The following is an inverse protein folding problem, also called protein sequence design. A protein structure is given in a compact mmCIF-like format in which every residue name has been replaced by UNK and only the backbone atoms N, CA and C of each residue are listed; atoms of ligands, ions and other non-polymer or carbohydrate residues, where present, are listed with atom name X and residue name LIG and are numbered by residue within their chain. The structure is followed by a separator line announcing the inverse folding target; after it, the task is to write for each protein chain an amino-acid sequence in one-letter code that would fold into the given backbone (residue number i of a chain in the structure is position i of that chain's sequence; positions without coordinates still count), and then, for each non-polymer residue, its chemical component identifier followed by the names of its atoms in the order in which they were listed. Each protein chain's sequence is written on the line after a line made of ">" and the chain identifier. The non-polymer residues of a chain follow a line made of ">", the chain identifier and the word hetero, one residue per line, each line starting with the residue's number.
data_IF_844700876512
#
_entry.id   IF_844700876512
#
_cell.length_a   1.000
_cell.length_b   1.000
_cell.length_c   1.000
_cell.angle_alpha   90.00
_cell.angle_beta   90.00
_cell.angle_gamma   90.00
#
_symmetry.space_group_name_H-M   'P 1'
#
loop_
_entity.id
_entity.type
_entity.pdbx_description
1 polymer ?
#
# COMPACT_ATOMS: atom_id res chain seq x y z
N UNK A 1 -10.80 -23.41 51.61
CA UNK A 1 -9.83 -22.62 51.24
C UNK A 1 -10.39 -20.78 51.15
N UNK A 2 -9.77 -20.42 51.55
CA UNK A 2 -9.95 -18.99 51.30
C UNK A 2 -10.41 -18.27 49.66
N UNK A 3 -11.19 -17.95 49.44
CA UNK A 3 -11.75 -16.92 48.03
C UNK A 3 -10.33 -16.29 47.49
N UNK A 4 -9.88 -16.58 46.56
CA UNK A 4 -8.25 -15.86 46.34
C UNK A 4 -9.09 -14.24 45.69
N UNK A 5 -10.24 -14.47 45.32
CA UNK A 5 -11.19 -12.58 44.95
C UNK A 5 -11.03 -12.18 46.02
N UNK A 6 -10.67 -12.47 46.76
CA UNK A 6 -10.85 -11.10 48.27
C UNK A 6 -9.48 -10.61 48.28
N UNK A 7 -8.36 -10.68 47.76
CA UNK A 7 -7.53 -10.01 47.60
C UNK A 7 -7.47 -9.08 46.13
N UNK A 8 -8.23 -8.73 45.60
CA UNK A 8 -8.54 -8.05 44.17
C UNK A 8 -8.81 -6.67 45.31
N UNK A 9 -7.81 -5.78 45.13
CA UNK A 9 -7.56 -4.52 45.22
C UNK A 9 -8.82 -3.75 45.05
N UNK A 10 -8.78 -2.08 46.07
CA UNK A 10 -10.59 -1.81 45.21
C UNK A 10 -9.86 -0.93 44.10
N UNK A 11 -10.80 -0.36 43.46
CA UNK A 11 -10.57 0.48 41.99
C UNK A 11 -10.05 1.56 42.64
N UNK A 12 -9.88 2.09 44.12
CA UNK A 12 -9.17 3.62 44.71
C UNK A 12 -8.09 3.14 44.98
N UNK A 13 -7.67 2.21 44.97
CA UNK A 13 -6.13 1.54 45.44
C UNK A 13 -5.78 1.63 44.26
N UNK A 14 -6.18 0.98 43.00
CA UNK A 14 -5.48 0.88 41.91
C UNK A 14 -5.15 2.01 41.20
N UNK A 15 -6.08 2.33 40.97
CA UNK A 15 -6.20 3.89 40.62
C UNK A 15 -4.42 5.23 40.91
N UNK A 16 -4.34 4.53 42.30
CA UNK A 16 -3.25 5.20 43.07
C UNK A 16 -2.12 4.59 42.57
N UNK A 17 -1.47 2.85 41.51
CA UNK A 17 -0.76 3.04 41.60
C UNK A 17 0.32 3.64 40.32
N UNK A 18 1.29 3.71 40.65
CA UNK A 18 2.18 4.71 39.72
C UNK A 18 2.01 4.19 38.18
N UNK A 19 1.89 2.84 37.54
CA UNK A 19 1.78 3.02 36.48
C UNK A 19 0.65 3.41 35.55
N UNK A 20 -0.34 3.63 36.82
CA UNK A 20 -1.89 3.89 36.26
C UNK A 20 -1.73 5.48 35.85
N UNK A 21 -1.27 5.79 36.93
CA UNK A 21 -1.02 7.70 37.49
C UNK A 21 -0.05 7.65 35.79
N UNK A 22 1.20 7.37 35.71
CA UNK A 22 2.16 7.64 35.01
C UNK A 22 1.14 7.45 33.17
N UNK A 23 0.33 6.31 33.29
CA UNK A 23 -0.36 5.82 31.61
C UNK A 23 -1.28 7.10 31.88
N UNK A 24 -2.11 7.56 32.42
CA UNK A 24 -2.51 8.62 32.46
C UNK A 24 -2.06 10.30 31.81
N UNK A 25 -0.83 9.78 31.72
CA UNK A 25 0.02 11.00 31.23
C UNK A 25 -0.26 10.98 29.36
N UNK A 26 -0.44 9.50 29.54
CA UNK A 26 -0.11 9.26 27.76
C UNK A 26 -1.34 8.81 27.08
N UNK A 27 -2.18 8.47 27.62
CA UNK A 27 -3.33 7.58 27.72
C UNK A 27 -4.65 8.32 27.96
N UNK A 28 -5.52 8.26 27.16
CA UNK A 28 -7.13 8.57 27.41
C UNK A 28 -7.44 7.61 28.35
N UNK A 29 -8.09 8.16 29.67
CA UNK A 29 -8.93 7.69 30.81
C UNK A 29 -9.44 6.36 30.52
N UNK A 30 -10.25 6.31 29.35
CA UNK A 30 -11.14 5.07 28.93
C UNK A 30 -9.97 3.59 28.35
N UNK A 31 -9.28 4.41 27.82
CA UNK A 31 -8.02 3.35 27.67
C UNK A 31 -7.12 2.37 28.97
N UNK A 32 -6.84 3.24 29.77
CA UNK A 32 -6.16 2.78 30.69
C UNK A 32 -7.31 1.81 32.09
N UNK A 33 -8.69 2.29 31.72
CA UNK A 33 -9.97 2.06 32.12
C UNK A 33 -9.61 0.71 31.64
N UNK A 34 -9.97 0.35 30.03
CA UNK A 34 -10.25 -0.93 29.60
C UNK A 34 -9.05 -1.80 30.29
N UNK A 35 -7.62 -1.52 30.18
CA UNK A 35 -6.72 -2.70 30.52
C UNK A 35 -6.72 -2.86 32.03
N UNK A 36 -7.34 -2.07 32.94
CA UNK A 36 -8.14 -2.02 34.55
C UNK A 36 -9.00 -3.27 34.30
N UNK A 37 -9.97 -2.89 33.75
CA UNK A 37 -11.02 -3.53 33.37
C UNK A 37 -10.70 -5.32 32.70
N UNK A 38 -9.70 -5.38 32.36
CA UNK A 38 -9.41 -6.83 31.46
C UNK A 38 -8.03 -7.76 32.46
N UNK A 39 -7.51 -6.74 32.86
CA UNK A 39 -6.48 -7.57 34.58
C UNK A 39 -7.41 -8.18 35.25
N UNK A 40 -8.50 -7.27 35.93
CA UNK A 40 -9.49 -7.22 37.07
C UNK A 40 -10.42 -9.09 36.56
N UNK A 41 -10.48 -8.58 35.24
CA UNK A 41 -11.37 -9.81 34.58
C UNK A 41 -10.84 -11.33 34.82
N UNK A 42 -9.26 -11.04 34.27
CA UNK A 42 -8.39 -12.20 34.17
C UNK A 42 -7.99 -12.42 36.09
N UNK A 43 -8.25 -11.57 36.41
CA UNK A 43 -8.38 -12.28 38.35
C UNK A 43 -9.66 -12.96 38.53
N UNK A 44 -10.32 -12.19 38.47
CA UNK A 44 -12.07 -12.61 38.93
C UNK A 44 -11.89 -14.24 37.78
N UNK A 45 -11.51 -14.54 37.29
CA UNK A 45 -11.72 -15.99 36.09
C UNK A 45 -10.54 -16.96 36.64
N UNK A 46 -9.26 -16.58 37.76
CA UNK A 46 -9.07 -17.08 37.98
C UNK A 46 -7.41 -16.96 37.16
N UNK A 47 -7.62 -17.01 36.26
CA UNK A 47 -6.39 -16.66 34.77
C UNK A 47 -4.97 -16.12 35.55
N UNK A 48 -5.10 -15.01 36.35
CA UNK A 48 -4.19 -14.23 37.20
C UNK A 48 -4.33 -14.34 38.89
N UNK A 49 -3.62 -14.46 39.58
CA UNK A 49 -3.27 -14.24 40.73
C UNK A 49 -3.45 -13.28 41.21
N UNK A 50 -4.75 -12.73 41.97
CA UNK A 50 -5.20 -11.17 42.56
C UNK A 50 -3.48 -10.36 43.29
N UNK A 51 -2.71 -10.81 43.90
CA UNK A 51 -1.75 -10.38 44.45
C UNK A 51 -0.27 -10.23 43.37
N UNK A 52 -0.34 -10.63 41.87
CA UNK A 52 0.30 -9.90 40.93
C UNK A 52 -0.77 -8.65 40.15
N UNK A 53 -1.88 -8.55 40.58
CA UNK A 53 -2.57 -7.38 39.78
C UNK A 53 -1.66 -5.78 39.59
N UNK A 54 -0.49 -5.46 40.20
CA UNK A 54 -0.29 -4.50 40.20
C UNK A 54 1.12 -4.88 39.45
N UNK A 55 1.67 -5.41 39.14
CA UNK A 55 2.68 -6.18 38.29
C UNK A 55 2.03 -6.08 37.02
N UNK A 56 1.19 -6.75 36.75
CA UNK A 56 0.36 -7.15 35.48
C UNK A 56 -0.17 -5.84 34.73
N UNK A 57 -0.55 -4.91 35.78
CA UNK A 57 -1.17 -3.52 35.35
C UNK A 57 0.57 -2.82 34.82
N UNK A 58 1.56 -3.19 35.93
CA UNK A 58 2.83 -2.27 34.84
C UNK A 58 2.88 -2.29 33.94
N UNK A 59 3.01 -4.23 33.32
CA UNK A 59 3.59 -4.54 32.14
C UNK A 59 2.74 -4.26 30.69
N UNK A 60 1.38 -4.40 31.42
CA UNK A 60 0.10 -3.91 30.11
C UNK A 60 0.09 -2.59 29.67
N UNK A 61 0.66 -1.93 31.12
CA UNK A 61 0.45 -0.63 30.59
C UNK A 61 1.94 0.46 30.02
N UNK A 62 2.64 -0.31 30.63
CA UNK A 62 4.29 0.29 29.76
C UNK A 62 4.45 -0.19 28.24
N UNK A 63 3.79 -1.02 27.96
CA UNK A 63 3.40 -1.43 26.28
C UNK A 63 2.33 -0.73 25.69
N UNK A 64 1.55 0.01 26.41
CA UNK A 64 0.68 0.13 25.96
C UNK A 64 0.58 1.66 25.26
N UNK A 65 0.40 1.64 23.91
CA UNK A 65 0.19 2.82 22.96
C UNK A 65 -1.15 3.65 23.07
N UNK A 66 -1.06 5.09 22.43
CA UNK A 66 -2.70 5.34 22.36
C UNK A 66 -2.60 4.77 20.68
N UNK A 67 -2.75 3.69 20.09
CA UNK A 67 -2.16 3.69 18.54
C UNK A 67 -2.44 1.73 18.80
N UNK A 68 -2.46 0.99 18.10
CA UNK A 68 -2.96 -0.28 18.17
C UNK A 68 -1.79 -1.09 16.75
N UNK A 69 -1.48 -0.20 15.75
CA UNK A 69 -0.79 -0.84 14.79
C UNK A 69 0.47 -0.67 15.48
N UNK A 70 1.55 -1.98 15.14
CA UNK A 70 2.62 -1.97 15.34
C UNK A 70 3.81 -2.14 14.19
N UNK A 71 5.54 -1.74 14.51
CA UNK A 71 6.11 -1.56 13.48
C UNK A 71 6.13 -3.37 13.02
N UNK A 72 7.09 -4.09 12.12
CA UNK A 72 6.90 -5.06 11.59
C UNK A 72 8.23 -5.46 10.92
N UNK A 73 9.39 -5.95 10.88
CA UNK A 73 10.16 -6.30 10.16
C UNK A 73 9.34 -7.47 9.51
N UNK A 74 9.78 -6.77 7.53
CA UNK A 74 9.37 -7.57 6.64
C UNK A 74 10.66 -8.79 6.08
N UNK A 75 10.25 -9.68 6.84
CA UNK A 75 11.57 -10.58 6.04
C UNK A 75 10.76 -11.80 5.22
N UNK A 76 9.87 -11.47 4.60
CA UNK A 76 8.99 -12.43 3.35
C UNK A 76 9.74 -12.65 2.10
N UNK A 77 10.80 -11.18 1.52
CA UNK A 77 10.91 -11.22 0.38
C UNK A 77 9.62 -10.69 -0.49
N UNK A 78 8.42 -10.35 0.07
CA UNK A 78 7.98 -9.50 -0.64
C UNK A 78 7.49 -7.56 -0.46
N UNK A 79 7.69 -7.33 -1.61
CA UNK A 79 7.86 -5.69 -1.80
C UNK A 79 6.81 -5.32 -1.40
N UNK A 80 5.70 -5.09 -2.17
CA UNK A 80 4.46 -4.67 -2.07
C UNK A 80 3.24 -5.74 -0.84
N UNK A 81 3.96 -6.05 0.26
CA UNK A 81 3.07 -6.77 1.38
C UNK A 81 1.44 -6.23 1.81
N UNK A 82 0.27 -6.59 1.03
CA UNK A 82 -0.72 -5.88 1.35
C UNK A 82 -1.28 -5.35 2.57
N UNK A 83 -1.15 -7.06 3.70
CA UNK A 83 -0.93 -7.28 5.33
C UNK A 83 0.09 -6.10 5.64
N UNK A 84 0.79 -6.13 5.24
CA UNK A 84 1.68 -5.20 6.28
C UNK A 84 1.92 -3.63 5.66
N UNK A 85 0.90 -3.07 5.17
CA UNK A 85 0.73 -1.59 4.55
C UNK A 85 1.24 -1.44 3.19
N UNK A 86 1.79 -2.37 2.49
CA UNK A 86 2.98 -1.73 0.76
C UNK A 86 3.72 -1.21 1.01
N UNK A 87 4.24 0.18 0.53
CA UNK A 87 5.36 0.46 0.60
C UNK A 87 5.79 1.47 1.46
N UNK A 88 6.73 0.67 2.24
CA UNK A 88 7.83 2.07 3.37
C UNK A 88 7.68 2.98 2.83
N UNK A 89 7.39 4.44 3.61
CA UNK A 89 8.00 5.72 3.25
C UNK A 89 9.30 6.18 3.32
N UNK A 90 10.35 7.09 2.30
CA UNK A 90 11.42 6.94 3.02
C UNK A 90 10.98 8.34 3.83
N UNK A 91 12.58 8.42 4.55
CA UNK A 91 12.34 9.10 5.57
C UNK A 91 12.56 10.75 5.76
N UNK A 92 12.74 11.12 4.74
CA UNK A 92 12.05 11.93 3.83
C UNK A 92 10.25 12.33 3.84
N UNK A 93 9.89 11.37 3.35
CA UNK A 93 8.39 11.28 3.62
C UNK A 93 7.64 11.10 4.93
N UNK A 94 8.90 10.77 5.86
CA UNK A 94 8.10 10.47 7.08
C UNK A 94 8.25 12.11 7.47
N UNK A 95 8.96 12.63 7.46
CA UNK A 95 9.33 13.98 8.27
C UNK A 95 8.55 14.72 7.50
N UNK A 96 8.09 14.77 6.40
CA UNK A 96 6.87 15.85 5.46
C UNK A 96 4.87 15.41 6.30
N UNK A 97 5.20 14.33 6.68
CA UNK A 97 3.88 13.63 7.51
C UNK A 97 4.25 14.47 9.02
N UNK A 98 5.33 14.18 9.71
CA UNK A 98 5.22 14.88 10.97
C UNK A 98 5.12 16.37 10.65
N UNK A 99 6.01 16.72 10.08
CA UNK A 99 5.77 18.60 9.47
C UNK A 99 3.81 18.52 9.16
N UNK A 100 3.47 17.85 8.36
CA UNK A 100 2.03 18.20 7.84
C UNK A 100 1.00 17.91 9.28
N UNK A 101 1.63 16.92 10.22
CA UNK A 101 0.43 16.89 11.37
C UNK A 101 0.40 18.67 11.65
N UNK A 102 1.01 19.78 11.77
CA UNK A 102 0.60 21.28 12.10
C UNK A 102 0.04 22.04 11.17
N UNK A 103 -0.24 23.12 11.30
CA UNK A 103 -0.89 23.70 10.17
C UNK A 103 0.42 23.68 9.06
N UNK A 104 -0.57 23.75 7.95
CA UNK A 104 0.47 23.72 6.78
C UNK A 104 -0.29 24.82 5.85
N UNK A 105 0.47 25.53 4.85
CA UNK A 105 0.20 26.32 3.56
C UNK A 105 -0.89 25.66 2.62
N UNK A 106 -1.03 24.34 2.49
CA UNK A 106 -1.51 23.32 1.61
C UNK A 106 -2.70 24.31 0.79
N UNK A 107 -3.86 24.72 0.99
CA UNK A 107 -4.95 25.88 0.18
C UNK A 107 -4.25 27.16 0.60
N UNK A 108 -3.25 27.84 0.49
CA UNK A 108 -2.97 29.00 1.27
C UNK A 108 -1.45 29.26 0.17
N UNK A 109 -1.38 30.54 -0.59
CA UNK A 109 -0.69 31.32 -0.85
C UNK A 109 0.10 32.02 -0.12
N UNK A 110 1.35 31.86 0.37
CA UNK A 110 2.20 32.44 1.74
C UNK A 110 2.47 34.25 0.73
N UNK A 111 2.73 34.34 -0.37
CA UNK A 111 2.94 35.98 -0.61
C UNK A 111 1.58 36.68 -0.81
N UNK A 112 0.73 35.98 -1.40
CA UNK A 112 -0.67 36.55 -1.34
C UNK A 112 -1.52 36.77 0.18
N UNK A 113 -1.01 35.93 0.70
CA UNK A 113 -1.98 35.53 1.99
C UNK A 113 -3.50 35.05 1.16
N UNK A 114 -3.80 34.98 0.14
CA UNK A 114 -5.18 34.32 -0.14
C UNK A 114 -5.06 32.88 -0.29
N UNK A 115 -6.14 32.70 -0.57
CA UNK A 115 -6.46 31.23 -0.81
C UNK A 115 -6.18 30.50 -1.79
N UNK A 116 -5.54 29.78 -2.27
CA UNK A 116 -4.58 29.15 -3.40
C UNK A 116 -5.64 28.03 -4.32
N UNK A 117 -5.66 28.57 -5.80
CA UNK A 117 -6.70 27.56 -6.50
C UNK A 117 -5.82 26.02 -6.23
N UNK A 118 -5.19 25.59 -6.65
CA UNK A 118 -4.30 25.10 -7.13
C UNK A 118 -3.58 23.96 -5.53
N UNK A 119 -4.39 23.32 -4.91
CA UNK A 119 -4.42 22.94 -3.43
C UNK A 119 -3.30 21.52 -3.60
N UNK A 120 -1.97 21.67 -3.04
CA UNK A 120 -1.14 20.54 -3.11
C UNK A 120 -0.17 20.76 -4.62
N UNK A 121 -0.21 21.76 -5.03
CA UNK A 121 0.40 22.06 -6.31
C UNK A 121 1.78 21.74 -6.55
N UNK A 122 2.50 21.21 -5.39
CA UNK A 122 4.15 20.79 -5.35
C UNK A 122 3.82 19.45 -5.59
N UNK A 123 3.19 18.81 -4.81
CA UNK A 123 2.88 17.16 -5.27
C UNK A 123 2.49 17.24 -6.33
N UNK A 124 1.82 18.15 -7.23
CA UNK A 124 1.66 17.80 -8.39
C UNK A 124 2.19 17.91 -9.33
N UNK A 125 2.89 19.02 -8.93
CA UNK A 125 4.84 19.23 -9.99
C UNK A 125 5.23 18.33 -10.05
N UNK A 126 5.99 17.46 -9.03
CA UNK A 126 6.38 16.43 -8.53
C UNK A 126 6.49 15.28 -9.32
N UNK A 127 4.57 14.96 -9.21
CA UNK A 127 4.02 14.06 -10.25
C UNK A 127 4.36 14.31 -11.88
N UNK A 128 4.68 15.63 -12.18
CA UNK A 128 4.45 16.00 -13.68
C UNK A 128 6.20 15.73 -14.07
N UNK A 129 6.83 16.07 -12.82
CA UNK A 129 8.22 15.60 -12.96
C UNK A 129 8.72 14.52 -13.71
N UNK A 130 8.41 13.94 -12.93
CA UNK A 130 8.77 12.27 -12.18
C UNK A 130 7.81 11.46 -13.30
N UNK A 131 6.93 12.27 -14.53
CA UNK A 131 5.97 11.55 -15.74
C UNK A 131 6.36 12.49 -16.59
N UNK A 132 6.99 12.90 -17.35
CA UNK A 132 7.69 13.41 -18.86
C UNK A 132 6.28 12.74 -19.88
N UNK A 133 5.71 13.90 -20.19
CA UNK A 133 5.04 13.12 -20.79
C UNK A 133 3.15 13.36 -20.86
N UNK A 134 3.08 13.89 -19.33
CA UNK A 134 1.65 14.14 -19.08
C UNK A 134 1.98 15.92 -19.36
N UNK A 135 0.25 16.18 -19.29
CA UNK A 135 0.42 17.61 -19.82
C UNK A 135 -0.35 18.46 -18.08
N UNK A 136 -1.06 17.95 -17.93
CA UNK A 136 -1.66 17.57 -16.39
C UNK A 136 -1.81 16.47 -15.66
N UNK A 137 -1.70 16.87 -13.97
CA UNK A 137 -1.80 15.84 -13.08
C UNK A 137 -3.17 15.88 -11.88
N UNK A 138 -3.72 14.92 -11.59
CA UNK A 138 -4.76 15.43 -10.34
C UNK A 138 -4.15 13.93 -9.08
N UNK A 139 -3.93 14.22 -7.59
CA UNK A 139 -3.82 13.13 -6.90
C UNK A 139 -5.35 12.85 -5.57
N UNK A 140 -5.82 11.69 -5.80
CA UNK A 140 -7.03 11.56 -5.07
C UNK A 140 -6.33 10.87 -4.20
N UNK A 141 -7.75 10.13 -3.48
CA UNK A 141 -7.50 9.66 -1.96
C UNK A 141 -6.94 7.66 -2.28
N UNK A 142 -6.78 7.63 -3.26
CA UNK A 142 -6.71 5.64 -3.62
C UNK A 142 -6.84 5.44 -5.19
N UNK A 143 -6.29 4.29 -5.77
CA UNK A 143 -6.82 4.23 -7.31
C UNK A 143 -7.71 3.83 -7.56
N UNK A 144 -8.57 3.73 -6.45
CA UNK A 144 -9.89 3.43 -7.21
C UNK A 144 -10.84 4.35 -6.77
N UNK A 145 -10.28 5.60 -5.84
CA UNK A 145 -10.85 6.95 -6.35
C UNK A 145 -10.50 6.92 -7.77
N UNK A 146 -9.71 7.12 -7.79
CA UNK A 146 -8.86 7.77 -9.48
C UNK A 146 -9.71 6.85 -10.67
N UNK A 147 -10.28 5.46 -10.31
CA UNK A 147 -10.74 5.12 -11.62
C UNK A 147 -12.60 5.18 -12.04
N UNK A 148 -12.73 5.28 -10.39
CA UNK A 148 -13.97 6.18 -10.50
C UNK A 148 -14.07 7.45 -10.41
N UNK A 149 -13.26 8.10 -10.51
CA UNK A 149 -13.28 9.86 -10.92
C UNK A 149 -13.60 9.70 -12.12
N UNK A 150 -12.67 9.44 -13.01
CA UNK A 150 -12.37 9.53 -14.56
C UNK A 150 -13.31 8.88 -15.39
N UNK A 151 -13.70 7.74 -14.99
CA UNK A 151 -14.73 6.98 -15.74
C UNK A 151 -16.02 7.90 -15.61
N UNK A 152 -16.61 8.58 -14.66
CA UNK A 152 -17.31 8.94 -14.01
C UNK A 152 -17.50 10.52 -14.67
N UNK A 153 -16.26 11.06 -14.53
CA UNK A 153 -15.69 12.44 -15.73
C UNK A 153 -16.13 12.64 -16.39
N UNK A 154 -15.55 11.34 -17.66
CA UNK A 154 -15.22 11.55 -19.14
C UNK A 154 -16.18 11.20 -19.70
N UNK A 155 -16.68 9.96 -19.40
CA UNK A 155 -18.34 8.85 -19.68
C UNK A 155 -19.44 9.48 -19.10
N UNK A 156 -19.54 10.44 -18.56
CA UNK A 156 -21.15 11.24 -18.00
C UNK A 156 -22.22 10.42 -18.39
N UNK A 157 -22.72 9.50 -17.76
CA UNK A 157 -24.40 8.57 -18.19
C UNK A 157 -24.18 8.36 -19.22
N UNK A 158 -22.65 7.85 -19.73
CA UNK A 158 -22.32 7.25 -21.11
C UNK A 158 -22.30 5.73 -20.69
N UNK A 159 -21.91 4.80 -21.78
CA UNK A 159 -21.10 3.36 -21.88
C UNK A 159 -20.00 3.75 -21.81
N UNK A 160 -18.98 3.14 -20.86
CA UNK A 160 -17.61 2.59 -20.96
C UNK A 160 -17.34 1.14 -21.56
N UNK A 161 -16.65 1.01 -22.87
CA UNK A 161 -16.39 -0.06 -23.02
C UNK A 161 -15.25 -0.69 -22.72
N UNK A 162 -15.09 -2.00 -21.99
CA UNK A 162 -13.90 -2.72 -21.64
C UNK A 162 -13.83 -4.35 -21.79
N UNK A 163 -12.49 -5.06 -22.01
CA UNK A 163 -12.44 -6.08 -21.86
C UNK A 163 -12.79 -6.90 -20.71
N UNK A 164 -13.84 -7.98 -21.25
CA UNK A 164 -13.95 -9.43 -20.04
C UNK A 164 -13.01 -9.85 -19.13
N UNK A 165 -11.53 -9.96 -19.95
CA UNK A 165 -10.63 -10.46 -19.16
C UNK A 165 -9.78 -9.06 -18.46
N UNK A 166 -10.39 -8.07 -18.33
CA UNK A 166 -10.56 -7.11 -17.61
C UNK A 166 -10.87 -6.25 -16.35
N UNK A 167 -11.89 -7.03 -16.05
CA UNK A 167 -12.67 -7.09 -15.08
C UNK A 167 -12.23 -7.72 -13.66
N UNK A 168 -11.69 -6.96 -12.86
CA UNK A 168 -10.97 -7.37 -11.40
C UNK A 168 -11.69 -7.30 -10.24
N UNK A 169 -11.64 -8.53 -9.51
CA UNK A 169 -11.50 -8.30 -7.89
C UNK A 169 -10.26 -8.36 -8.02
N UNK A 170 -10.18 -7.51 -6.50
CA UNK A 170 -9.41 -6.90 -5.44
C UNK A 170 -9.16 -6.73 -4.29
N UNK A 171 -8.65 -7.25 -3.56
CA UNK A 171 -8.51 -7.67 -2.02
C UNK A 171 -9.90 -6.94 -0.98
N UNK A 172 -10.81 -7.48 -0.58
CA UNK A 172 -11.29 -7.24 0.55
C UNK A 172 -12.83 -7.23 -0.28
N UNK A 173 -12.83 -7.86 -1.39
CA UNK A 173 -14.27 -8.27 -2.75
C UNK A 173 -14.48 -6.70 -3.01
N UNK A 174 -13.44 -5.79 -3.53
CA UNK A 174 -13.35 -5.26 -4.27
C UNK A 174 -13.57 -5.58 -5.56
N UNK A 175 -14.57 -5.27 -6.07
CA UNK A 175 -14.95 -5.47 -7.73
C UNK A 175 -14.95 -3.91 -8.38
N UNK A 176 -14.42 -3.88 -9.45
CA UNK A 176 -14.18 -2.75 -10.52
C UNK A 176 -15.49 -2.70 -10.65
N UNK A 177 -16.25 -3.39 -11.48
CA UNK A 177 -18.00 -2.87 -12.02
C UNK A 177 -18.81 -2.45 -10.95
N UNK A 178 -18.49 -3.29 -9.85
CA UNK A 178 -19.48 -2.25 -8.81
C UNK A 178 -18.84 -0.86 -8.20
N UNK A 179 -18.08 -0.77 -8.29
CA UNK A 179 -16.83 0.59 -8.39
C UNK A 179 -18.07 1.51 -9.34
N UNK A 180 -17.33 1.45 -10.95
CA UNK A 180 -17.80 2.28 -11.69
C UNK A 180 -19.42 2.48 -11.69
N UNK A 181 -20.13 1.43 -11.67
CA UNK A 181 -21.71 1.33 -12.01
C UNK A 181 -22.52 1.85 -10.28
N UNK A 182 -21.62 2.20 -9.96
CA UNK A 182 -22.17 3.14 -8.35
C UNK A 182 -22.61 4.40 -9.12
N UNK A 183 -22.05 4.73 -9.90
CA UNK A 183 -22.34 6.07 -10.50
C UNK A 183 -23.38 5.67 -12.00
N UNK A 184 -23.59 7.03 -12.67
CA UNK A 184 -24.11 6.84 -13.77
C UNK A 184 -24.10 6.30 -15.15
N UNK A 185 -22.43 6.30 -14.84
CA UNK A 185 -21.52 5.32 -15.85
C UNK A 185 -22.60 3.59 -15.83
N UNK A 186 -22.28 2.99 -17.49
CA UNK A 186 -22.67 2.12 -17.56
C UNK A 186 -21.51 1.16 -18.11
N UNK A 187 -20.97 0.12 -17.90
CA UNK A 187 -19.92 -0.80 -18.32
C UNK A 187 -20.50 -1.67 -19.66
N UNK A 188 -19.79 -1.56 -20.71
CA UNK A 188 -20.02 -2.32 -21.97
C UNK A 188 -18.91 -2.95 -21.88
N UNK A 189 -18.93 -4.61 -21.47
CA UNK A 189 -18.38 -5.71 -21.72
C UNK A 189 -17.80 -6.06 -23.31
N UNK A 190 -16.58 -6.02 -23.70
CA UNK A 190 -16.40 -6.99 -24.91
C UNK A 190 -15.46 -8.32 -24.84
N UNK A 191 -15.03 -8.93 -25.58
CA UNK A 191 -14.48 -10.01 -26.03
C UNK A 191 -15.08 -10.96 -24.99
N UNK A 192 -13.50 -11.63 -24.56
CA UNK A 192 -14.02 -13.08 -23.59
C UNK A 192 -12.85 -13.20 -22.69
N UNK A 193 -13.15 -13.85 -21.23
CA UNK A 193 -11.96 -13.84 -20.43
C UNK A 193 -10.47 -13.73 -20.82
N UNK A 194 -10.13 -14.76 -21.71
CA UNK A 194 -8.58 -15.16 -22.13
C UNK A 194 -8.30 -14.31 -23.35
N UNK A 195 -9.71 -13.82 -24.61
CA UNK A 195 -8.86 -13.78 -25.76
C UNK A 195 -9.93 -12.07 -25.70
N UNK A 196 -9.33 -11.43 -26.11
CA UNK A 196 -10.02 -10.33 -26.43
C UNK A 196 -9.32 -9.47 -27.95
N UNK A 197 -10.13 -9.47 -28.79
CA UNK A 197 -9.48 -8.78 -29.99
C UNK A 197 -9.99 -7.00 -30.18
N UNK A 198 -9.72 -6.43 -31.14
CA UNK A 198 -9.78 -5.44 -32.06
C UNK A 198 -11.48 -5.05 -32.45
N UNK A 199 -11.86 -5.85 -33.03
CA UNK A 199 -12.91 -6.36 -33.61
C UNK A 199 -14.40 -6.36 -32.99
N UNK A 200 -13.76 -6.66 -31.47
CA UNK A 200 -14.55 -6.71 -30.39
C UNK A 200 -14.95 -5.46 -29.72
N UNK A 201 -13.69 -4.34 -30.03
CA UNK A 201 -14.37 -3.25 -29.48
C UNK A 201 -14.98 -2.07 -30.45
N UNK A 202 -14.27 -2.78 -31.92
CA UNK A 202 -14.99 -1.52 -32.77
C UNK A 202 -16.70 -2.03 -32.95
N UNK A 203 -17.11 -3.35 -32.84
CA UNK A 203 -18.38 -3.82 -32.76
C UNK A 203 -19.07 -3.22 -31.42
N UNK A 204 -18.04 -2.72 -30.95
CA UNK A 204 -19.38 -1.85 -29.22
C UNK A 204 -19.22 -0.26 -29.42
N UNK A 205 -18.05 0.14 -30.27
CA UNK A 205 -18.44 1.15 -30.40
C UNK A 205 -19.80 1.48 -31.28
N UNK A 206 -20.59 3.15 -30.84
CA UNK A 206 -21.60 3.86 -31.08
C UNK A 206 -21.99 5.21 -30.60
N UNK A 207 -23.04 6.12 -30.64
CA UNK A 207 -23.76 7.09 -29.81
C UNK A 207 -23.32 7.18 -28.34
N UNK A 208 -23.52 6.13 -28.17
CA UNK A 208 -23.78 6.23 -26.31
C UNK A 208 -22.25 5.37 -25.62
N UNK A 209 -21.48 5.65 -26.72
CA UNK A 209 -20.09 5.10 -26.31
C UNK A 209 -19.40 6.42 -25.63
N UNK A 210 -19.38 6.48 -24.27
CA UNK A 210 -18.29 7.83 -23.69
C UNK A 210 -16.88 7.90 -23.83
N UNK A 211 -16.46 6.12 -23.49
CA UNK A 211 -14.83 5.85 -22.95
C UNK A 211 -14.53 5.19 -23.67
N UNK A 212 -12.85 4.33 -23.87
CA UNK A 212 -12.35 2.84 -23.66
C UNK A 212 -11.86 2.99 -22.20
N UNK A 213 -12.03 2.14 -21.54
CA UNK A 213 -11.10 1.67 -20.17
C UNK A 213 -10.43 0.45 -20.99
N UNK A 214 -9.18 0.38 -20.71
CA UNK A 214 -8.16 -0.52 -20.69
C UNK A 214 -7.78 -0.54 -19.24
N UNK A 215 -7.99 -1.69 -18.45
CA UNK A 215 -7.23 -2.38 -17.43
C UNK A 215 -5.92 -3.10 -17.17
N UNK A 216 -5.06 -2.94 -16.15
CA UNK A 216 -3.64 -3.84 -16.01
C UNK A 216 -4.49 -4.86 -15.02
N UNK A 217 -4.28 -6.34 -15.48
CA UNK A 217 -4.73 -6.93 -14.21
C UNK A 217 -3.13 -7.28 -13.21
N UNK A 218 -3.23 -6.50 -12.13
CA UNK A 218 -2.04 -5.94 -11.45
C UNK A 218 -1.95 -7.33 -10.51
N UNK A 219 -2.58 -8.01 -9.96
CA UNK A 219 -2.89 -9.19 -9.23
C UNK A 219 -2.86 -10.13 -9.42
N UNK A 220 -3.29 -10.78 -10.63
CA UNK A 220 -3.41 -12.36 -11.55
C UNK A 220 -2.56 -12.69 -12.38
N UNK A 221 -2.68 -13.65 -13.21
CA UNK A 221 -2.00 -13.58 -14.45
C UNK A 221 -2.77 -14.96 -14.97
N UNK A 222 -3.84 -14.70 -16.39
CA UNK A 222 -4.03 -15.39 -17.26
C UNK A 222 -2.76 -16.05 -18.42
N UNK A 223 -2.91 -17.93 -18.16
CA UNK A 223 -1.62 -18.02 -19.12
C UNK A 223 -2.69 -19.03 -20.06
N UNK A 224 -1.74 -19.85 -20.99
CA UNK A 224 -2.11 -20.15 -22.53
C UNK A 224 -2.85 -19.73 -23.45
N UNK A 225 -4.12 -19.94 -24.39
CA UNK A 225 -4.82 -19.16 -25.37
C UNK A 225 -5.35 -17.48 -24.64
N UNK A 226 -4.21 -17.10 -24.54
CA UNK A 226 -4.73 -15.38 -24.32
C UNK A 226 -4.27 -14.40 -25.02
N UNK A 227 -5.46 -13.30 -25.61
CA UNK A 227 -5.00 -12.27 -26.14
C UNK A 227 -5.68 -10.96 -25.68
N UNK A 228 -4.79 -9.69 -25.69
CA UNK A 228 -5.42 -8.45 -25.22
C UNK A 228 -5.35 -7.67 -26.23
N UNK A 229 -5.58 -6.39 -25.89
CA UNK A 229 -5.36 -5.46 -27.15
C UNK A 229 -5.18 -4.37 -27.22
N UNK A 230 -3.72 -3.70 -27.90
CA UNK A 230 -2.66 -2.78 -26.92
C UNK A 230 -3.09 -1.66 -26.40
N UNK A 231 -2.57 -0.28 -25.83
CA UNK A 231 -3.20 1.01 -25.76
C UNK A 231 -3.30 1.43 -27.11
N UNK A 232 -2.25 1.29 -27.90
CA UNK A 232 -1.83 2.03 -29.40
C UNK A 232 -3.10 1.53 -30.27
N UNK A 233 -3.28 0.18 -30.60
CA UNK A 233 -4.18 -0.38 -30.93
C UNK A 233 -6.08 0.37 -30.94
N UNK A 234 -5.95 0.56 -29.17
CA UNK A 234 -7.62 1.36 -29.30
C UNK A 234 -7.04 2.52 -29.52
N UNK A 235 -6.36 3.74 -29.54
CA UNK A 235 -6.68 4.51 -29.71
C UNK A 235 -6.56 4.94 -31.56
N UNK A 236 -6.01 3.83 -32.22
CA UNK A 236 -6.11 4.02 -33.63
C UNK A 236 -7.93 3.93 -34.15
N UNK A 237 -8.66 3.54 -33.13
CA UNK A 237 -10.13 2.72 -33.14
C UNK A 237 -10.85 3.88 -33.32
N UNK A 238 -10.57 4.75 -32.34
CA UNK A 238 -11.33 6.36 -32.57
C UNK A 238 -10.42 7.45 -31.87
N UNK A 239 -11.65 8.11 -31.54
CA UNK A 239 -10.84 9.75 -30.93
C UNK A 239 -11.76 10.06 -29.19
N UNK A 240 -12.41 8.85 -29.21
CA UNK A 240 -12.99 8.83 -27.62
C UNK A 240 -11.87 8.91 -26.56
N UNK A 241 -12.38 9.51 -24.92
CA UNK A 241 -11.35 9.27 -23.90
C UNK A 241 -10.95 7.68 -23.98
N UNK A 242 -9.81 7.52 -23.55
CA UNK A 242 -8.75 6.50 -23.54
C UNK A 242 -8.27 6.50 -21.93
N UNK A 243 -9.10 6.08 -21.15
CA UNK A 243 -8.29 5.71 -19.99
C UNK A 243 -7.91 4.53 -19.62
N UNK A 244 -6.71 4.14 -18.88
CA UNK A 244 -5.78 3.28 -18.86
C UNK A 244 -5.23 3.41 -17.85
N UNK A 245 -5.64 2.24 -16.78
CA UNK A 245 -5.40 1.84 -15.38
C UNK A 245 -4.50 0.93 -15.08
N UNK A 246 -3.07 1.21 -14.81
CA UNK A 246 -1.78 0.79 -14.68
C UNK A 246 -1.97 -0.13 -13.61
N UNK A 247 -2.89 0.23 -12.59
CA UNK A 247 -2.69 0.21 -10.96
C UNK A 247 -1.56 0.63 -10.00
N UNK A 248 -0.29 -0.30 -11.00
CA UNK A 248 0.81 -0.33 -9.89
C UNK A 248 1.56 0.73 -9.97
N UNK A 249 1.70 1.95 -10.68
CA UNK A 249 2.70 3.01 -10.15
C UNK A 249 3.68 3.14 -10.97
N UNK A 250 3.96 1.69 -12.04
CA UNK A 250 5.19 1.87 -12.24
C UNK A 250 5.10 3.12 -13.06
N UNK A 251 6.49 4.20 -13.05
CA UNK A 251 6.44 5.33 -14.38
C UNK A 251 6.89 5.47 -15.65
N UNK A 252 7.90 4.58 -15.42
CA UNK A 252 8.67 4.24 -16.47
C UNK A 252 9.42 2.95 -16.83
N UNK A 253 9.51 2.34 -18.07
CA UNK A 253 9.58 0.59 -18.20
C UNK A 253 11.14 0.31 -17.28
N UNK A 254 10.99 -0.67 -16.60
CA UNK A 254 11.61 -0.96 -16.02
C UNK A 254 12.45 -2.70 -16.41
N UNK A 255 13.66 -2.64 -16.25
CA UNK A 255 14.23 -3.94 -16.79
C UNK A 255 13.93 -5.18 -16.07
N UNK A 256 14.54 -5.03 -14.78
CA UNK A 256 13.74 -5.93 -13.54
C UNK A 256 12.42 -6.63 -14.53
N UNK A 257 10.93 -5.46 -14.77
CA UNK A 257 9.74 -5.89 -14.52
C UNK A 257 9.34 -5.74 -16.26
N UNK A 258 9.55 -6.13 -16.83
CA UNK A 258 9.49 -6.02 -18.31
C UNK A 258 8.29 -5.92 -19.72
N UNK A 259 7.22 -6.60 -18.60
CA UNK A 259 5.98 -6.45 -19.15
C UNK A 259 4.94 -5.96 -17.65
N UNK A 260 5.57 -5.37 -17.20
CA UNK A 260 4.57 -4.54 -16.06
C UNK A 260 4.29 -2.70 -17.20
N UNK A 261 3.39 -2.73 -17.77
CA UNK A 261 3.18 -1.61 -18.37
C UNK A 261 3.33 -0.05 -17.57
N UNK A 262 4.12 0.86 -18.00
CA UNK A 262 4.57 2.02 -17.22
C UNK A 262 3.70 3.57 -17.64
N UNK A 263 3.52 4.21 -16.91
CA UNK A 263 2.55 5.47 -16.97
C UNK A 263 3.22 6.08 -18.29
N UNK A 264 4.32 6.32 -18.70
CA UNK A 264 4.89 7.06 -19.80
C UNK A 264 5.03 5.95 -21.19
N UNK A 265 4.75 4.61 -20.97
CA UNK A 265 4.39 4.12 -22.15
C UNK A 265 2.98 4.00 -22.83
N UNK A 266 1.85 4.23 -21.50
CA UNK A 266 0.41 3.91 -21.72
C UNK A 266 0.16 5.92 -22.05
N UNK A 267 0.94 6.73 -21.58
CA UNK A 267 1.05 8.23 -22.47
C UNK A 267 1.38 8.72 -23.67
N UNK A 268 2.21 7.73 -24.02
CA UNK A 268 3.29 7.58 -25.44
C UNK A 268 1.94 7.00 -26.17
N UNK A 269 1.40 5.89 -25.97
CA UNK A 269 0.46 5.20 -26.98
C UNK A 269 -0.94 5.63 -27.12
N UNK A 270 -0.84 7.00 -26.49
CA UNK A 270 -2.11 7.96 -26.78
C UNK A 270 -3.15 7.64 -25.85
N UNK A 271 -2.99 7.15 -24.78
CA UNK A 271 -3.84 7.44 -23.14
C UNK A 271 -4.00 8.80 -23.25
N UNK A 272 -5.70 9.23 -23.10
CA UNK A 272 -6.06 10.49 -22.42
C UNK A 272 -5.33 11.07 -21.36
N UNK A 273 -5.78 9.51 -20.27
CA UNK A 273 -5.74 9.61 -18.97
C UNK A 273 -5.29 8.52 -18.13
N UNK A 274 -4.22 7.97 -17.74
CA UNK A 274 -3.60 7.19 -16.94
C UNK A 274 -3.37 7.13 -15.43
N UNK A 275 -4.19 6.16 -15.17
CA UNK A 275 -4.37 6.04 -13.70
C UNK A 275 -3.42 4.90 -12.83
N UNK A 276 -2.63 5.31 -11.93
CA UNK A 276 -2.18 4.43 -10.96
C UNK A 276 -2.28 4.43 -8.77
N UNK A 277 -2.38 3.74 -7.90
CA UNK A 277 -1.75 3.91 -6.54
C UNK A 277 -0.65 4.21 -6.54
N UNK A 278 -0.18 5.35 -5.73
CA UNK A 278 0.69 5.91 -4.73
C UNK A 278 1.60 4.84 -4.24
N UNK A 279 1.01 4.07 -2.95
CA UNK A 279 1.42 3.15 -2.39
C UNK A 279 1.80 1.75 -2.84
N UNK A 280 2.56 1.43 -3.85
CA UNK A 280 2.69 0.33 -5.06
C UNK A 280 4.28 0.68 -5.60
N UNK A 281 4.47 -0.06 -6.69
CA UNK A 281 5.80 0.76 -7.20
C UNK A 281 6.29 2.13 -7.25
N UNK A 282 5.58 2.71 -7.42
CA UNK A 282 5.49 4.43 -6.99
C UNK A 282 6.23 4.02 -5.73
N UNK A 283 6.32 3.43 -4.80
CA UNK A 283 7.33 3.56 -3.52
C UNK A 283 6.66 5.00 -2.60
N UNK A 284 5.38 5.60 -2.17
CA UNK A 284 4.94 6.58 -1.85
C UNK A 284 3.67 6.13 -1.31
N UNK A 285 2.77 7.11 -0.20
CA UNK A 285 2.16 6.93 0.77
C UNK A 285 0.73 6.29 -0.27
N UNK A 286 -0.61 6.12 0.30
CA UNK A 286 -1.54 5.49 -0.36
C UNK A 286 -2.41 7.01 -0.85
N UNK A 287 -2.00 7.10 -1.94
CA UNK A 287 -2.84 8.05 -3.41
C UNK A 287 -3.57 7.49 -4.53
N UNK A 288 -4.17 7.60 -5.35
CA UNK A 288 -4.60 7.96 -6.74
C UNK A 288 -4.08 8.90 -7.45
N UNK A 289 -3.20 8.29 -8.87
CA UNK A 289 -2.64 9.52 -9.45
C UNK A 289 -3.57 9.55 -10.68
N UNK A 290 -3.87 10.22 -11.19
CA UNK A 290 -4.55 10.67 -12.68
C UNK A 290 -3.29 11.43 -13.26
N UNK A 291 -2.66 11.06 -14.35
CA UNK A 291 -2.13 11.84 -15.45
C UNK A 291 -2.13 11.84 -16.57
N UNK A 292 -2.36 12.65 -17.53
CA UNK A 292 -2.15 12.58 -19.26
C UNK A 292 -2.90 14.71 -19.99
N UNK A 293 -3.72 14.23 -20.68
CA UNK A 293 -4.04 15.24 -21.45
C UNK A 293 -4.58 16.40 -20.27
N UNK A 294 -4.29 17.66 -20.65
CA UNK A 294 -4.71 18.73 -19.60
C UNK A 294 -6.49 18.67 -19.55
N UNK A 295 -7.01 18.78 -20.83
CA UNK A 295 -8.26 19.04 -21.19
C UNK A 295 -9.00 17.67 -19.99
N UNK A 296 -8.78 16.63 -20.15
CA UNK A 296 -8.95 15.28 -19.77
C UNK A 296 -9.04 15.19 -17.87
N UNK A 297 -8.02 16.06 -17.44
CA UNK A 297 -7.24 15.88 -16.43
C UNK A 297 -8.29 16.91 -15.58
N UNK A 298 -8.65 18.44 -16.47
CA UNK A 298 -9.62 19.62 -16.16
C UNK A 298 -11.11 18.62 -16.23
N UNK A 299 -11.47 18.04 -16.81
CA UNK A 299 -12.85 17.15 -16.77
C UNK A 299 -12.87 16.50 -15.59
N UNK A 300 -11.70 16.01 -14.61
CA UNK A 300 -11.97 15.36 -13.61
C UNK A 300 -11.45 16.20 -12.63
N UNK A 301 -10.68 17.33 -12.74
CA UNK A 301 -10.66 18.28 -11.17
C UNK A 301 -12.03 19.09 -11.23
N UNK A 302 -12.99 19.14 -12.17
CA UNK A 302 -14.35 20.18 -12.09
C UNK A 302 -15.43 18.99 -11.49
N UNK A 303 -15.38 17.45 -12.14
CA UNK A 303 -15.86 16.88 -11.37
C UNK A 303 -16.80 16.72 -9.76
N UNK A 304 -17.65 16.91 -9.65
CA UNK A 304 -18.23 16.68 -8.20
C UNK A 304 -17.95 15.80 -7.46
N UNK A 305 -17.46 14.87 -7.53
CA UNK A 305 -16.76 13.45 -7.10
C UNK A 305 -15.59 13.41 -6.19
N UNK A 306 -14.73 14.36 -7.37
CA UNK A 306 -13.07 14.85 -7.22
C UNK A 306 -12.70 16.07 -5.61
N UNK A 307 -14.08 16.79 -5.23
CA UNK A 307 -14.30 17.15 -3.65
C UNK A 307 -14.34 15.72 -2.58
N UNK A 308 -15.15 14.35 -3.04
CA UNK A 308 -15.14 13.62 -2.55
C UNK A 308 -14.29 12.79 -2.03
N UNK A 309 -13.63 12.49 -3.38
CA UNK A 309 -11.73 11.80 -3.04
C UNK A 309 -11.13 12.15 -3.02
N UNK A 310 -10.86 13.69 -2.47
CA UNK A 310 -9.75 14.40 -2.09
C UNK A 310 -8.62 13.85 -1.22
N UNK A 311 -7.50 13.95 -1.92
CA UNK A 311 -6.61 13.38 -1.04
C UNK A 311 -6.25 14.30 0.28
N UNK A 312 -5.84 13.82 1.67
CA UNK A 312 -5.55 14.64 2.87
C UNK A 312 -3.86 15.48 2.73
N UNK A 313 -3.99 16.48 3.67
CA UNK A 313 -2.88 17.38 3.58
C UNK A 313 -1.56 16.28 3.46
N UNK A 314 -1.69 15.06 4.62
CA UNK A 314 -0.73 14.63 4.98
C UNK A 314 0.23 13.78 3.99
N UNK A 315 -0.90 13.18 3.65
CA UNK A 315 -0.16 12.06 1.84
C UNK A 315 -0.04 12.80 1.05
N UNK A 316 -0.56 13.69 0.61
CA UNK A 316 -0.04 14.63 -0.09
C UNK A 316 1.69 15.23 -0.28
N UNK A 317 1.74 15.76 1.07
CA UNK A 317 3.36 15.97 1.33
C UNK A 317 4.51 15.51 1.29
N UNK A 318 3.90 13.98 2.07
CA UNK A 318 4.94 12.79 1.99
C UNK A 318 4.65 12.40 0.42
N UNK A 319 3.56 12.30 -0.57
CA UNK A 319 3.64 12.18 -1.74
C UNK A 319 4.94 12.99 -2.76
N UNK A 320 4.79 14.46 -2.44
CA UNK A 320 5.82 14.81 -2.91
C UNK A 320 7.67 14.45 -2.54
N UNK A 321 7.49 14.48 -1.38
CA UNK A 321 9.00 14.31 -0.44
C UNK A 321 9.46 12.65 -1.12
N UNK A 322 8.10 11.57 -1.55
CA UNK A 322 8.79 10.41 -1.76
C UNK A 322 8.98 10.23 -3.27
N UNK A 323 8.86 11.51 -4.25
CA UNK A 323 8.76 11.80 -5.52
C UNK A 323 10.52 12.64 -5.38
N UNK A 324 10.80 13.27 -4.69
CA UNK A 324 11.76 14.17 -4.86
C UNK A 324 12.55 13.25 -4.12
N UNK A 325 12.98 12.32 -3.43
CA UNK A 325 14.02 11.47 -3.02
C UNK A 325 14.47 10.90 -4.05
N UNK A 326 16.34 10.48 -4.63
CA UNK A 326 16.83 9.83 -5.42
C UNK A 326 15.85 8.14 -5.38
N UNK A 327 15.80 8.03 -3.69
CA UNK A 327 15.19 6.37 -3.65
C UNK A 327 14.67 5.92 -3.08
N UNK A 328 13.12 5.05 -2.72
CA UNK A 328 12.44 4.68 -1.95
C UNK A 328 12.92 3.04 -1.54
N UNK A 329 12.21 2.25 -0.46
CA UNK A 329 12.47 1.28 -0.49
C UNK A 329 12.00 0.33 -1.38
N UNK A 330 11.04 0.54 -1.67
CA UNK A 330 10.49 -0.64 -2.84
C UNK A 330 11.70 -0.45 -4.25
N UNK A 331 11.65 0.59 -4.51
CA UNK A 331 12.89 0.61 -5.60
C UNK A 331 14.32 0.31 -4.89
N UNK A 332 14.78 0.59 -4.05
CA UNK A 332 16.20 -0.22 -3.72
C UNK A 332 16.07 -1.72 -3.42
N UNK A 333 14.37 -2.41 -3.04
CA UNK A 333 14.50 -3.56 -2.51
C UNK A 333 13.88 -4.27 -4.30
N UNK A 334 13.45 -3.91 -5.29
CA UNK A 334 13.20 -4.31 -6.81
C UNK A 334 15.11 -4.37 -6.93
N UNK A 335 15.32 -3.46 -6.91
CA UNK A 335 16.63 -3.26 -7.76
C UNK A 335 18.02 -3.80 -6.87
N UNK A 336 17.66 -4.72 -5.91
CA UNK A 336 18.58 -5.19 -5.15
C UNK A 336 20.38 -5.79 -5.48
N UNK A 337 20.80 -5.23 -5.25
CA UNK A 337 22.36 -6.16 -6.25
C UNK A 337 22.71 -7.48 -5.20
N UNK A 338 22.45 -8.36 -6.11
CA UNK A 338 22.42 -10.04 -6.06
C UNK A 338 23.52 -10.23 -4.98
N UNK A 339 24.95 -9.97 -5.32
CA UNK A 339 25.95 -10.05 -4.41
C UNK A 339 26.22 -9.61 -3.21
N UNK A 340 25.60 -8.17 -2.50
CA UNK A 340 25.20 -7.59 -1.57
C UNK A 340 24.18 -8.23 -0.95
N UNK A 341 22.73 -8.36 -1.49
CA UNK A 341 21.85 -9.69 -0.67
C UNK A 341 22.15 -11.00 0.01
N UNK A 342 23.47 -11.68 -0.83
CA UNK A 342 23.76 -12.93 -0.35
C UNK A 342 24.68 -12.98 0.35
N UNK A 343 25.97 -11.90 0.30
CA UNK A 343 26.82 -11.52 1.47
C UNK A 343 25.92 -11.37 2.69
N UNK A 344 24.79 -10.13 2.92
CA UNK A 344 23.65 -10.09 4.00
C UNK A 344 23.24 -11.26 4.57
N UNK A 345 22.67 -12.24 3.96
CA UNK A 345 21.90 -13.39 4.10
C UNK A 345 22.58 -14.38 4.75
N UNK A 346 24.06 -14.31 3.59
CA UNK A 346 25.03 -14.88 4.41
C UNK A 346 25.57 -15.04 6.27
N UNK A 347 25.55 -13.99 6.10
CA UNK A 347 26.07 -12.87 7.88
C UNK A 347 24.46 -12.95 8.82
N UNK A 348 23.47 -12.67 8.13
CA UNK A 348 22.30 -13.62 9.14
C UNK A 348 22.55 -14.46 9.43
N UNK A 349 22.13 -15.82 8.44
CA UNK A 349 22.41 -17.12 8.55
C UNK A 349 23.74 -17.47 9.61
N UNK A 350 24.92 -16.77 9.18
CA UNK A 350 25.97 -17.20 10.51
C UNK A 350 25.74 -16.84 11.96
N UNK A 351 24.90 -15.66 12.55
CA UNK A 351 24.79 -15.12 13.49
C UNK A 351 23.82 -16.45 14.70
N UNK A 352 22.72 -16.79 13.26
CA UNK A 352 21.61 -17.62 14.03
C UNK A 352 21.80 -19.07 13.66
N UNK A 353 22.44 -19.61 13.34
CA UNK A 353 22.82 -20.74 12.85
C UNK A 353 21.90 -21.30 11.67
N UNK A 354 21.44 -20.44 10.65
CA UNK A 354 20.85 -21.09 9.59
C UNK A 354 21.58 -21.66 8.64
N UNK A 355 20.73 -22.02 7.32
CA UNK A 355 20.92 -22.66 6.24
C UNK A 355 20.51 -21.26 5.37
N UNK A 356 21.40 -21.03 4.13
CA UNK A 356 21.38 -20.11 3.14
C UNK A 356 20.89 -20.69 2.19
N UNK A 357 19.90 -20.72 1.15
CA UNK A 357 18.79 -20.83 0.52
C UNK A 357 18.42 -20.25 -0.59
N UNK A 358 18.44 -20.71 -1.88
CA UNK A 358 18.18 -19.70 -2.88
C UNK A 358 16.48 -19.85 -3.05
N UNK A 359 16.23 -18.49 -2.95
CA UNK A 359 14.84 -17.77 -2.53
C UNK A 359 14.01 -16.46 -3.56
N UNK A 360 13.15 -16.98 -4.31
CA UNK A 360 12.91 -16.12 -5.30
C UNK A 360 11.72 -15.14 -4.57
N UNK A 361 11.95 -13.67 -4.23
CA UNK A 361 11.21 -12.69 -3.77
C UNK A 361 10.31 -12.31 -4.65
N UNK A 362 9.58 -11.58 -4.26
CA UNK A 362 7.83 -11.02 -5.27
C UNK A 362 7.87 -9.55 -5.26
N UNK A 363 7.27 -8.76 -6.05
CA UNK A 363 6.61 -7.47 -5.93
C UNK A 363 5.38 -7.97 -5.07
N UNK A 364 4.48 -8.61 -5.48
CA UNK A 364 3.56 -8.62 -4.38
C UNK A 364 2.42 -8.23 -4.85
N UNK A 365 1.60 -7.62 -3.90
CA UNK A 365 -0.35 -7.46 -4.52
C UNK A 365 -0.05 -5.84 -4.95
N UNK A 366 1.02 -5.54 -6.08
CA UNK A 366 1.31 -4.31 -6.14
C UNK A 366 1.27 -4.05 -7.68
N UNK A 367 1.59 -4.76 -8.23
CA UNK A 367 2.14 -5.51 -10.15
C UNK A 367 3.13 -6.20 -9.95
N UNK A 368 2.94 -6.82 -11.22
CA UNK A 368 4.23 -7.90 -11.71
C UNK A 368 3.88 -8.82 -10.84
N UNK A 369 2.28 -9.86 -10.37
CA UNK A 369 2.43 -10.86 -9.08
C UNK A 369 3.05 -12.08 -9.05
N UNK A 370 3.77 -12.61 -10.66
CA UNK A 370 4.06 -13.78 -10.50
C UNK A 370 6.02 -13.06 -10.98
N UNK A 371 6.22 -12.31 -11.40
CA UNK A 371 7.44 -11.71 -11.59
C UNK A 371 8.32 -12.25 -10.49
N UNK A 372 9.00 -13.39 -10.57
CA UNK A 372 10.24 -14.04 -9.52
C UNK A 372 11.19 -12.65 -9.86
N UNK A 373 11.77 -12.41 -8.60
CA UNK A 373 13.17 -12.10 -7.72
C UNK A 373 14.27 -12.35 -7.29
N UNK A 374 15.13 -13.16 -8.03
CA UNK A 374 16.27 -14.00 -7.84
C UNK A 374 16.78 -13.34 -6.39
N UNK A 375 17.07 -14.33 -5.49
CA UNK A 375 18.04 -13.63 -3.82
C UNK A 375 17.67 -14.86 -3.12
N UNK A 376 18.31 -15.00 -2.16
CA UNK A 376 18.38 -15.91 -1.07
C UNK A 376 18.14 -15.21 0.16
N UNK A 377 17.58 -16.27 0.68
CA UNK A 377 17.31 -16.74 2.20
C UNK A 377 17.53 -17.14 3.45
N UNK A 378 17.68 -16.92 4.73
CA UNK A 378 17.96 -17.98 5.38
C UNK A 378 16.69 -19.10 6.11
N UNK A 379 17.17 -19.93 6.14
CA UNK A 379 16.12 -21.39 6.00
C UNK A 379 16.40 -21.85 7.34
N UNK A 380 14.98 -21.41 8.23
CA UNK A 380 15.46 -22.09 9.54
C UNK A 380 13.88 -22.53 9.89
N UNK A 381 13.87 -23.62 10.96
CA UNK A 381 12.31 -24.53 11.29
C UNK A 381 11.16 -23.60 11.19
N UNK A 382 10.14 -24.52 10.68
CA UNK A 382 9.01 -24.11 10.51
C UNK A 382 8.16 -23.29 11.98
N UNK A 383 8.51 -24.15 12.72
CA UNK A 383 8.24 -23.30 14.37
C UNK A 383 8.81 -22.09 15.14
N UNK A 384 9.58 -21.69 14.53
CA UNK A 384 10.48 -20.13 14.96
C UNK A 384 9.26 -19.17 14.15
N UNK A 385 8.26 -19.66 12.88
CA UNK A 385 7.51 -18.33 12.21
C UNK A 385 6.94 -17.71 13.41
N UNK A 386 5.94 -18.45 13.99
CA UNK A 386 4.69 -17.96 15.16
C UNK A 386 5.51 -17.53 15.98
N UNK A 387 6.59 -17.74 17.01
CA UNK A 387 7.12 -16.92 17.96
C UNK A 387 7.55 -15.53 17.31
N UNK A 388 8.35 -16.19 15.84
CA UNK A 388 9.06 -14.48 15.50
C UNK A 388 8.01 -13.30 15.34
N UNK A 389 6.50 -13.81 15.19
CA UNK A 389 5.39 -12.83 14.57
C UNK A 389 4.87 -12.31 16.04
N UNK A 390 5.56 -13.01 16.91
CA UNK A 390 5.11 -12.82 18.54
C UNK A 390 6.18 -12.12 19.46
N UNK A 391 7.16 -11.90 18.88
CA UNK A 391 7.88 -11.22 19.51
C UNK A 391 8.40 -9.96 19.41
N UNK A 392 9.24 -9.13 20.21
CA UNK A 392 9.15 -7.45 20.13
C UNK A 392 10.96 -7.56 19.05
N UNK A 393 11.16 -6.72 18.16
CA UNK A 393 9.93 -6.03 17.13
C UNK A 393 9.25 -7.91 16.57
N UNK A 394 8.33 -7.32 15.96
CA UNK A 394 7.53 -8.73 15.29
C UNK A 394 8.07 -8.85 13.76
N UNK A 395 8.95 -10.26 13.60
CA UNK A 395 9.24 -10.48 12.40
C UNK A 395 8.32 -11.60 11.68
N UNK A 396 8.21 -10.66 10.03
CA UNK A 396 7.28 -11.64 9.36
C UNK A 396 7.81 -12.10 8.32
N UNK A 397 8.44 -13.65 8.39
CA UNK A 397 8.98 -14.53 7.61
C UNK A 397 8.76 -15.51 6.50
N UNK A 398 8.72 -16.05 5.59
CA UNK A 398 8.03 -16.84 4.91
C UNK A 398 7.81 -18.25 4.99
N UNK A 399 6.89 -18.81 5.13
CA UNK A 399 6.63 -20.37 5.58
C UNK A 399 6.69 -20.87 3.97
N UNK A 400 7.08 -21.88 3.65
CA UNK A 400 7.76 -22.65 2.52
C UNK A 400 8.39 -23.92 2.62
N UNK A 401 7.35 -24.91 1.75
CA UNK A 401 8.17 -26.21 2.03
C UNK A 401 8.77 -26.93 3.50
N UNK A 402 8.16 -26.94 4.21
CA UNK A 402 8.62 -26.58 5.41
C UNK A 402 9.71 -25.88 6.71
N UNK A 403 9.90 -24.59 6.19
CA UNK A 403 10.80 -24.27 6.59
C UNK A 403 10.17 -22.68 6.67
N UNK A 404 10.69 -21.90 7.59
CA UNK A 404 10.65 -20.70 8.01
C UNK A 404 11.67 -19.84 7.23
N UNK A 405 11.57 -18.95 5.85
CA UNK A 405 12.30 -18.37 4.98
C UNK A 405 12.50 -16.85 5.51
N UNK A 406 13.87 -16.45 6.22
CA UNK A 406 14.51 -15.41 6.41
C UNK A 406 14.64 -14.48 4.92
N UNK A 407 13.84 -13.59 4.47
CA UNK A 407 14.70 -12.76 3.01
C UNK A 407 15.03 -11.79 3.44
N UNK A 408 16.05 -11.33 3.50
CA UNK A 408 16.33 -9.54 3.96
C UNK A 408 16.16 -8.82 2.70
N UNK A 409 15.68 -8.97 1.73
CA UNK A 409 15.36 -8.13 0.75
C UNK A 409 14.85 -7.02 1.06
N UNK A 410 13.68 -7.00 1.54
CA UNK A 410 13.09 -5.95 2.22
C UNK A 410 13.34 -5.36 3.87
N UNK A 411 14.53 -5.97 4.44
CA UNK A 411 14.86 -5.49 5.32
C UNK A 411 15.98 -4.25 5.52
N UNK A 412 15.76 -3.44 5.77
CA UNK A 412 16.90 -1.98 5.77
C UNK A 412 18.51 -2.52 6.37
N UNK A 413 19.25 -2.18 5.80
CA UNK A 413 20.40 -2.84 5.90
C UNK A 413 21.45 -2.63 7.98
N UNK A 414 20.48 -1.43 8.21
CA UNK A 414 20.51 -0.46 9.52
C UNK A 414 19.82 -1.43 10.35
N UNK A 415 18.53 -2.53 10.11
CA UNK A 415 17.95 -3.12 10.68
C UNK A 415 18.48 -4.49 10.77
N UNK A 416 19.85 -5.09 10.02
CA UNK A 416 20.44 -6.54 10.18
C UNK A 416 20.93 -6.80 11.78
N UNK A 417 21.26 -5.90 12.67
CA UNK A 417 21.60 -6.54 13.50
C UNK A 417 20.15 -6.92 14.39
N UNK A 418 19.23 -5.72 14.52
CA UNK A 418 17.67 -6.04 14.99
C UNK A 418 17.07 -7.43 14.67
N UNK A 419 17.68 -7.91 13.41
CA UNK A 419 16.26 -8.88 13.02
C UNK A 419 17.47 -9.93 13.57
N UNK A 420 18.62 -10.02 13.63
CA UNK A 420 19.41 -11.28 14.23
C UNK A 420 19.09 -11.47 15.82
N UNK A 421 18.93 -10.79 16.30
CA UNK A 421 18.45 -10.70 18.19
C UNK A 421 17.07 -11.09 17.64
N UNK A 422 16.07 -10.48 17.23
CA UNK A 422 14.83 -10.68 16.90
C UNK A 422 14.79 -12.54 16.94
N UNK A 423 15.69 -13.04 15.81
CA UNK A 423 15.90 -14.45 15.99
C UNK A 423 16.10 -15.41 16.64
N UNK A 424 17.09 -14.77 17.79
CA UNK A 424 17.86 -15.37 18.34
C UNK A 424 17.45 -15.30 19.92
N UNK A 425 16.44 -14.34 20.30
CA UNK A 425 15.41 -14.22 21.35
C UNK A 425 13.98 -15.59 21.21
N UNK A 426 14.32 -16.01 20.09
CA UNK A 426 13.29 -17.00 19.61
C UNK A 426 13.68 -18.59 19.49
N UNK A 427 14.80 -18.73 19.24
CA UNK A 427 15.48 -20.08 19.25
C UNK A 427 15.27 -20.33 20.49
#
# INVERSE_FOLDING_TARGET
>A
MTDPRRFIPKMDEILQYPAVQDAHQRLAPHSVRATIDAVLADARSGSLDPTRIQEELADRLEVAQPYSLRRVINATGVIIHTNLGRAPLPPAAVDALVAAAGYTDVEMDLDSGLRSRDRGRAAVDAVLAACPGAEDALVVNNGASALLLATAALAPGKEVIISRGELIEIGAGFRLPELIESTATRLREVGATNRTHVADYERALGENTGAILKVHPSNFLISGFTSSVSVAALRRLTELPLIVDIGSGLLAPDEVLPQEPSASEALRDGADVVLFSGDKLLGGPQAGVLVGKKEAIAACKKHPLARAVRIDKLRLNALEASLATPSNAVQDALHTDAKRHRERTEKVAAAVGGEVVEHAGRVGGGGAPEVPLPGWAVALPEELARPLRLGEPPVVARVNQGRCLVDVRCVPEAQDAELIAAIQAVM
#
